data_IF_204027119730
#
_entry.id   IF_204027119730
#
_cell.length_a   1.000
_cell.length_b   1.000
_cell.length_c   1.000
_cell.angle_alpha   90.00
_cell.angle_beta   90.00
_cell.angle_gamma   90.00
#
_symmetry.space_group_name_H-M   'P 1'
#
loop_
_entity.id
_entity.type
_entity.pdbx_description
1 polymer ?
#
# COMPACT_ATOMS: atom_id res chain seq x y z
N UNK A 1 23.03 67.88 -36.10
CA UNK A 1 23.86 66.33 -35.91
C UNK A 1 22.90 66.03 -35.48
N UNK A 2 22.78 64.66 -35.96
CA UNK A 2 21.65 63.22 -36.34
C UNK A 2 22.42 62.61 -36.92
N UNK A 3 23.21 61.29 -35.68
CA UNK A 3 23.57 59.90 -35.60
C UNK A 3 22.31 59.31 -34.50
N UNK A 4 21.29 58.30 -34.86
CA UNK A 4 21.57 56.93 -35.58
C UNK A 4 21.39 56.24 -34.72
N UNK A 5 20.89 55.31 -34.51
CA UNK A 5 20.14 53.99 -33.47
C UNK A 5 21.21 52.55 -33.82
N UNK A 6 22.26 51.97 -33.26
CA UNK A 6 22.25 50.52 -33.61
C UNK A 6 21.95 49.83 -31.72
N UNK A 7 21.56 48.71 -31.65
CA UNK A 7 21.35 47.99 -30.31
C UNK A 7 22.44 46.99 -30.13
N UNK A 8 23.01 46.77 -29.48
CA UNK A 8 23.44 45.65 -28.71
C UNK A 8 23.21 45.28 -27.23
N UNK A 9 23.23 43.72 -26.51
CA UNK A 9 23.36 43.18 -26.01
C UNK A 9 22.75 42.59 -24.64
N UNK A 10 22.16 41.22 -24.78
CA UNK A 10 21.71 40.39 -24.27
C UNK A 10 21.82 40.56 -22.73
N UNK A 11 20.45 40.58 -21.96
CA UNK A 11 20.60 40.10 -20.20
C UNK A 11 18.97 38.58 -20.63
N UNK A 12 19.68 38.17 -20.70
CA UNK A 12 18.96 36.59 -20.19
C UNK A 12 18.71 36.91 -18.91
N UNK A 13 17.94 37.58 -17.79
CA UNK A 13 17.82 37.35 -16.58
C UNK A 13 16.83 35.83 -16.76
N UNK A 14 17.36 34.95 -16.27
CA UNK A 14 17.22 33.64 -15.44
C UNK A 14 15.89 33.71 -14.86
N UNK A 15 14.33 34.41 -15.18
CA UNK A 15 13.22 34.30 -14.21
C UNK A 15 12.75 33.04 -13.79
N UNK A 16 13.42 32.29 -12.32
CA UNK A 16 12.39 31.20 -12.14
C UNK A 16 11.20 31.73 -11.72
N UNK A 17 9.52 31.85 -12.18
CA UNK A 17 8.45 31.96 -12.23
C UNK A 17 7.78 30.55 -12.32
N UNK A 18 6.95 30.28 -11.08
CA UNK A 18 5.94 29.34 -11.20
C UNK A 18 6.46 27.98 -11.31
N UNK A 19 7.19 27.36 -10.32
CA UNK A 19 6.67 25.99 -10.13
C UNK A 19 5.02 25.98 -9.45
N UNK A 20 4.02 25.59 -10.41
CA UNK A 20 2.75 25.24 -10.46
C UNK A 20 3.04 24.40 -9.35
N UNK A 21 2.37 23.88 -8.45
CA UNK A 21 2.06 22.97 -7.27
C UNK A 21 0.43 22.45 -8.15
N UNK A 22 0.50 21.39 -8.56
CA UNK A 22 -0.31 21.14 -9.48
C UNK A 22 -0.95 20.18 -8.17
N UNK A 23 -1.89 21.02 -6.97
CA UNK A 23 -2.48 19.93 -6.38
C UNK A 23 -3.46 19.21 -6.90
N UNK A 24 -2.84 17.60 -7.07
CA UNK A 24 -3.53 16.62 -7.84
C UNK A 24 -5.15 16.72 -6.93
N UNK A 25 -5.86 17.34 -7.12
CA UNK A 25 -7.47 16.94 -6.53
C UNK A 25 -8.04 15.92 -7.44
N UNK A 26 -7.41 14.70 -7.05
CA UNK A 26 -8.01 13.66 -7.77
C UNK A 26 -9.05 13.29 -6.32
N UNK A 27 -10.11 14.05 -6.61
CA UNK A 27 -11.45 13.24 -5.99
C UNK A 27 -11.38 11.57 -6.10
N UNK A 28 -11.41 11.29 -5.02
CA UNK A 28 -11.07 9.70 -4.77
C UNK A 28 -12.37 9.07 -5.94
N UNK A 29 -11.83 7.99 -6.41
CA UNK A 29 -12.78 7.42 -7.38
C UNK A 29 -13.94 6.94 -6.52
N UNK A 30 -15.36 7.17 -7.31
CA UNK A 30 -16.49 6.55 -6.25
C UNK A 30 -16.68 5.43 -6.13
N UNK A 31 -15.89 4.42 -6.39
CA UNK A 31 -16.23 3.22 -6.10
C UNK A 31 -16.12 2.93 -4.80
N UNK A 32 -16.79 1.20 -4.54
CA UNK A 32 -16.87 0.71 -3.45
C UNK A 32 -15.65 1.20 -2.82
N UNK A 33 -15.76 1.24 -1.26
CA UNK A 33 -14.03 1.64 -0.42
C UNK A 33 -13.67 0.68 0.17
N UNK A 34 -12.38 -0.37 0.72
CA UNK A 34 -11.93 -1.02 1.40
C UNK A 34 -12.48 -0.47 2.72
N UNK A 35 -12.94 -1.08 3.53
CA UNK A 35 -13.30 -0.59 5.00
C UNK A 35 -12.44 -1.76 6.09
N UNK A 36 -11.68 -1.29 7.16
CA UNK A 36 -11.47 -2.10 8.24
C UNK A 36 -12.63 -2.84 8.68
N UNK A 37 -12.34 -4.12 9.15
CA UNK A 37 -12.67 -5.35 10.01
C UNK A 37 -12.76 -4.86 11.17
N UNK A 38 -11.57 -3.85 12.08
CA UNK A 38 -10.84 -3.77 13.05
C UNK A 38 -9.51 -4.36 13.00
N UNK A 39 -8.74 -3.67 14.29
CA UNK A 39 -7.62 -4.20 14.50
C UNK A 39 -7.73 -4.90 16.14
N UNK A 40 -6.93 -5.91 15.99
CA UNK A 40 -6.95 -6.54 17.46
C UNK A 40 -4.93 -6.89 18.10
N UNK A 41 -4.98 -7.11 19.15
CA UNK A 41 -3.51 -7.29 19.80
C UNK A 41 -3.03 -8.99 19.02
N UNK A 42 -1.60 -8.85 18.26
CA UNK A 42 -1.71 -10.62 18.33
C UNK A 42 -0.06 -10.72 18.87
N UNK A 43 0.38 -9.49 19.47
CA UNK A 43 1.85 -9.45 20.88
C UNK A 43 2.56 -8.09 20.84
N UNK A 44 3.59 -8.03 21.23
CA UNK A 44 3.55 -6.61 22.01
C UNK A 44 3.76 -5.65 20.73
N UNK A 45 3.14 -4.60 20.86
CA UNK A 45 3.33 -3.96 19.43
C UNK A 45 2.97 -4.21 18.17
N UNK A 46 2.44 -5.56 17.95
CA UNK A 46 1.87 -6.41 16.75
C UNK A 46 0.82 -6.43 16.67
N UNK A 47 -0.42 -6.39 16.01
CA UNK A 47 -1.56 -6.05 15.08
C UNK A 47 -1.84 -6.78 14.02
N UNK A 48 -3.03 -7.50 14.68
CA UNK A 48 -4.02 -8.16 13.28
C UNK A 48 -5.06 -7.83 12.52
N UNK A 49 -4.88 -6.87 11.48
CA UNK A 49 -5.71 -6.09 10.77
C UNK A 49 -6.45 -6.87 9.74
N UNK A 50 -7.50 -6.59 9.42
CA UNK A 50 -8.31 -7.36 8.65
C UNK A 50 -9.20 -6.18 7.69
N UNK A 51 -9.21 -6.22 6.43
CA UNK A 51 -9.86 -5.65 5.51
C UNK A 51 -10.68 -5.83 4.76
N UNK A 52 -12.02 -5.45 4.71
CA UNK A 52 -12.92 -5.81 3.96
C UNK A 52 -12.76 -5.65 2.33
N UNK A 53 -12.67 -5.97 1.19
CA UNK A 53 -12.66 -5.84 -0.23
C UNK A 53 -13.42 -6.24 -0.69
N UNK A 54 -14.60 -7.30 -0.07
CA UNK A 54 -15.92 -7.79 -0.62
C UNK A 54 -16.56 -6.69 -1.94
N UNK A 55 -16.29 -5.43 -1.58
CA UNK A 55 -16.87 -4.45 -2.35
C UNK A 55 -15.64 -4.16 -3.61
N UNK A 56 -14.56 -4.59 -3.46
CA UNK A 56 -13.40 -4.43 -4.80
C UNK A 56 -13.14 -5.92 -5.41
N UNK A 57 -13.91 -6.19 -5.95
CA UNK A 57 -13.64 -7.57 -6.32
C UNK A 57 -12.31 -8.24 -7.21
N UNK A 58 -11.81 -7.15 -8.13
CA UNK A 58 -10.98 -6.94 -8.71
C UNK A 58 -9.71 -6.91 -8.31
N UNK A 59 -9.82 -6.44 -6.88
CA UNK A 59 -8.71 -6.32 -6.00
C UNK A 59 -8.17 -7.39 -5.65
N UNK A 60 -9.10 -8.06 -4.67
CA UNK A 60 -9.24 -9.42 -4.24
C UNK A 60 -8.84 -10.46 -5.29
N UNK A 61 -9.47 -10.36 -6.62
CA UNK A 61 -8.64 -11.42 -7.49
C UNK A 61 -7.16 -11.30 -7.98
N UNK A 62 -6.64 -9.94 -7.40
CA UNK A 62 -5.23 -10.07 -7.98
C UNK A 62 -4.16 -10.77 -6.89
N UNK A 63 -4.79 -10.66 -5.91
CA UNK A 63 -4.00 -11.81 -4.79
C UNK A 63 -4.06 -12.96 -5.36
N UNK A 64 -3.08 -13.58 -5.98
CA UNK A 64 -2.89 -14.91 -6.42
C UNK A 64 -1.94 -15.91 -5.82
N UNK A 65 -0.78 -15.00 -5.05
CA UNK A 65 0.38 -16.19 -4.66
C UNK A 65 0.28 -15.28 -3.23
N UNK A 66 0.82 -16.25 -1.99
CA UNK A 66 1.11 -16.20 -1.22
C UNK A 66 2.90 -15.44 -0.65
N UNK A 67 2.53 -14.16 0.03
CA UNK A 67 4.34 -13.16 0.05
C UNK A 67 3.59 -12.12 -1.31
N UNK A 68 2.49 -11.79 -1.93
CA UNK A 68 1.95 -10.45 -2.12
C UNK A 68 1.75 -9.42 -0.72
N UNK A 69 2.50 -8.14 -1.32
CA UNK A 69 2.34 -7.42 -1.06
C UNK A 69 1.44 -5.89 -0.79
N UNK A 70 1.34 -4.86 -0.79
CA UNK A 70 0.29 -3.84 -0.85
C UNK A 70 0.71 -2.77 -0.12
N UNK A 71 0.38 -1.36 -0.51
CA UNK A 71 0.03 -0.27 0.11
C UNK A 71 -1.30 0.37 0.75
N UNK A 72 -1.06 0.38 1.91
CA UNK A 72 -2.47 0.71 3.34
C UNK A 72 -2.04 2.04 3.67
N UNK A 73 -2.85 2.58 3.26
CA UNK A 73 -3.42 4.78 3.64
C UNK A 73 -4.43 4.85 4.05
N UNK A 74 -4.50 5.52 5.09
CA UNK A 74 -5.75 6.15 5.83
C UNK A 74 -5.73 7.71 5.42
N UNK A 75 -6.98 8.27 5.00
CA UNK A 75 -6.92 9.37 3.89
C UNK A 75 -6.08 10.76 4.73
N UNK A 76 -5.97 10.84 6.02
CA UNK A 76 -5.54 11.77 6.34
C UNK A 76 -3.74 11.63 6.48
N UNK A 77 -3.39 10.31 6.07
CA UNK A 77 -2.11 10.12 6.29
C UNK A 77 -1.16 10.59 5.22
N UNK A 78 -0.01 11.34 5.69
CA UNK A 78 0.69 11.69 4.73
C UNK A 78 1.84 10.55 3.75
N UNK A 79 1.76 9.30 4.05
CA UNK A 79 2.75 8.04 3.39
C UNK A 79 1.76 7.11 3.81
N UNK A 80 2.13 5.78 2.33
CA UNK A 80 1.34 4.68 2.63
C UNK A 80 2.37 4.28 3.69
N UNK A 81 1.55 3.09 4.19
CA UNK A 81 2.70 1.63 4.76
C UNK A 81 2.64 0.44 3.44
N UNK A 82 3.97 -0.23 3.28
CA UNK A 82 4.13 -1.28 2.18
C UNK A 82 4.04 -2.16 3.37
N UNK A 83 2.76 -3.56 3.40
CA UNK A 83 2.28 -4.47 4.07
C UNK A 83 1.93 -5.62 3.15
N UNK A 84 2.77 -6.69 3.68
CA UNK A 84 2.48 -7.85 2.86
C UNK A 84 0.88 -8.78 3.07
N UNK A 85 0.52 -9.50 2.39
CA UNK A 85 -0.62 -9.53 2.70
C UNK A 85 -0.58 -11.09 3.68
N UNK A 86 -1.23 -10.67 4.70
CA UNK A 86 -0.66 -12.38 5.90
C UNK A 86 -2.14 -13.40 5.80
N UNK A 87 -2.89 -13.16 4.82
CA UNK A 87 -4.15 -14.23 4.40
C UNK A 87 -3.88 -14.92 2.77
N UNK A 88 -4.04 -16.24 2.86
CA UNK A 88 -3.78 -16.72 1.26
C UNK A 88 -4.79 -16.33 0.60
N UNK A 89 -4.69 -16.35 -0.81
CA UNK A 89 -5.01 -15.79 -2.02
C UNK A 89 -6.70 -16.75 -2.01
N UNK A 90 -6.66 -17.60 -1.32
CA UNK A 90 -8.24 -18.32 -0.93
C UNK A 90 -9.01 -18.03 -0.47
N UNK A 91 -8.23 -17.16 1.13
CA UNK A 91 -9.59 -16.22 2.14
C UNK A 91 -10.22 -14.83 0.94
N UNK A 92 -9.35 -14.31 0.29
CA UNK A 92 -9.77 -13.58 -0.48
C UNK A 92 -10.91 -13.47 -1.41
N UNK A 93 -10.66 -14.84 -2.38
CA UNK A 93 -11.66 -15.42 -2.82
C UNK A 93 -13.05 -15.19 -2.47
N UNK A 94 -12.87 -16.25 -1.28
CA UNK A 94 -13.67 -16.89 -0.31
C UNK A 94 -14.71 -15.84 0.48
N UNK A 95 -13.90 -14.34 0.77
CA UNK A 95 -14.59 -13.88 1.90
C UNK A 95 -14.81 -12.47 1.21
N UNK A 96 -13.62 -11.95 0.45
CA UNK A 96 -13.29 -10.90 0.30
C UNK A 96 -12.53 -10.08 1.32
N UNK A 97 -11.25 -11.11 2.00
CA UNK A 97 -11.13 -10.52 2.92
C UNK A 97 -9.44 -10.40 3.04
N UNK A 98 -8.94 -9.27 3.30
CA UNK A 98 -7.50 -9.08 3.35
C UNK A 98 -7.14 -8.99 4.94
N UNK A 99 -5.86 -9.48 5.42
CA UNK A 99 -5.68 -9.35 6.67
C UNK A 99 -3.84 -9.33 6.37
N UNK A 100 -3.61 -8.61 7.51
CA UNK A 100 -2.03 -8.27 7.72
C UNK A 100 -2.01 -8.33 9.20
N UNK A 101 -0.50 -8.32 9.11
CA UNK A 101 0.16 -8.45 10.68
C UNK A 101 1.52 -7.25 10.80
N UNK A 102 0.79 -6.28 11.17
CA UNK A 102 1.28 -4.89 11.71
C UNK A 102 2.02 -4.09 12.87
N UNK A 103 3.15 -3.85 12.43
CA UNK A 103 3.96 -3.44 14.01
C UNK A 103 3.68 -2.42 14.15
N UNK A 104 3.10 -1.64 15.11
CA UNK A 104 3.03 -0.21 15.61
C UNK A 104 4.64 0.16 15.53
N UNK A 105 4.37 1.18 14.70
CA UNK A 105 5.98 2.26 14.97
C UNK A 105 5.22 3.88 15.42
N UNK A 106 5.64 4.50 16.05
CA UNK A 106 5.42 5.53 16.45
C UNK A 106 5.73 6.25 15.45
N UNK A 107 4.75 7.74 14.99
CA UNK A 107 4.81 8.31 14.57
C UNK A 107 4.08 8.31 12.95
N UNK A 108 4.05 6.45 13.03
CA UNK A 108 4.15 6.30 11.70
C UNK A 108 2.69 5.93 10.86
N UNK A 109 2.35 5.78 9.44
CA UNK A 109 0.77 5.08 9.12
C UNK A 109 0.58 3.76 9.63
N UNK A 110 1.73 2.76 10.30
CA UNK A 110 1.96 1.75 10.86
C UNK A 110 0.89 1.75 12.24
N UNK A 111 1.11 2.50 12.86
CA UNK A 111 0.76 2.72 14.38
C UNK A 111 -0.88 3.69 13.58
N UNK A 112 -1.31 4.47 12.99
CA UNK A 112 -2.39 4.59 13.11
C UNK A 112 -3.70 3.17 12.49
N UNK A 113 -2.66 2.34 11.17
CA UNK A 113 -3.43 1.28 11.32
C UNK A 113 -3.64 0.28 12.03
N UNK A 114 -2.71 0.05 13.24
CA UNK A 114 -3.06 -0.63 14.56
C UNK A 114 -3.89 -0.08 15.54
N UNK A 115 -4.41 1.32 14.85
CA UNK A 115 -5.57 1.96 16.07
C UNK A 115 -6.87 2.05 15.15
N UNK A 116 -7.51 0.96 14.08
CA UNK A 116 -7.93 1.05 13.02
C UNK A 116 -9.71 0.09 13.69
N UNK A 117 -10.78 1.04 13.44
CA UNK A 117 -12.02 0.42 13.91
C UNK A 117 -12.43 -0.51 13.04
N UNK A 118 -13.67 -0.87 13.29
CA UNK A 118 -14.17 -1.34 11.97
C UNK A 118 -15.50 -0.21 11.16
N UNK A 119 -15.10 -0.48 10.35
CA UNK A 119 -15.85 0.30 9.51
C UNK A 119 -15.43 1.82 9.15
N UNK A 120 -13.84 1.80 10.08
CA UNK A 120 -12.78 3.08 9.30
C UNK A 120 -12.24 2.94 7.66
N UNK A 121 -12.44 3.54 6.82
CA UNK A 121 -12.11 3.83 5.30
C UNK A 121 -10.24 3.80 5.48
N UNK A 122 -9.57 2.46 4.63
CA UNK A 122 -8.64 2.22 4.23
C UNK A 122 -8.64 2.59 2.47
N UNK A 123 -7.57 3.27 2.26
CA UNK A 123 -7.04 3.33 0.53
C UNK A 123 -5.83 2.00 0.98
N UNK A 124 -6.31 1.23 -0.24
CA UNK A 124 -5.36 0.20 -1.13
C UNK A 124 -4.89 0.34 -2.43
N UNK A 125 -3.61 0.33 -2.14
CA UNK A 125 -2.95 0.22 -4.02
C UNK A 125 -3.72 -1.36 -4.63
N UNK A 126 -3.16 -1.24 -5.78
CA UNK A 126 -3.31 -2.94 -6.51
C UNK A 126 -2.35 -3.40 -5.53
N UNK A 127 -2.80 -5.35 -5.99
CA UNK A 127 -1.92 -5.77 -5.23
C UNK A 127 -0.15 -6.35 -6.17
N UNK A 128 0.99 -5.99 -5.20
CA UNK A 128 2.21 -5.79 -5.98
C UNK A 128 2.86 -7.25 -5.35
N UNK A 129 4.16 -7.40 -6.02
CA UNK A 129 5.16 -8.71 -6.13
C UNK A 129 4.65 -9.85 -6.54
N UNK A 130 5.78 -10.66 -6.87
CA UNK A 130 5.75 -11.83 -7.77
C UNK A 130 5.38 -13.13 -6.76
N UNK A 131 5.01 -13.06 -5.91
CA UNK A 131 4.79 -14.05 -4.45
C UNK A 131 5.76 -15.11 -4.49
N UNK A 132 5.53 -16.24 -3.33
CA UNK A 132 6.32 -17.04 -3.33
C UNK A 132 5.76 -18.19 -4.49
N UNK A 133 6.68 -18.89 -4.91
CA UNK A 133 6.63 -19.82 -6.32
C UNK A 133 6.35 -21.30 -5.17
N UNK A 134 5.15 -21.47 -5.29
CA UNK A 134 4.75 -22.96 -4.50
C UNK A 134 4.69 -23.89 -5.32
N UNK A 135 4.37 -23.36 -7.22
CA UNK A 135 4.85 -24.89 -7.74
C UNK A 135 6.58 -25.47 -7.75
N UNK A 136 7.45 -24.38 -7.41
CA UNK A 136 8.66 -25.46 -7.26
C UNK A 136 9.04 -26.54 -6.06
N UNK A 137 7.95 -26.04 -5.25
CA UNK A 137 7.87 -27.21 -4.11
C UNK A 137 6.31 -28.01 -4.37
N UNK A 138 5.85 -28.02 -4.98
CA UNK A 138 4.88 -29.20 -5.54
C UNK A 138 4.40 -30.03 -6.39
N UNK A 139 4.15 -31.54 -6.34
CA UNK A 139 3.71 -31.52 -5.29
C UNK A 139 4.12 -31.90 -3.87
N UNK A 140 3.16 -30.80 -2.76
CA UNK A 140 3.75 -31.10 -1.52
C UNK A 140 4.30 -32.77 -0.60
N UNK A 141 4.01 -33.59 -1.02
CA UNK A 141 4.14 -34.95 -0.54
C UNK A 141 5.81 -35.20 -0.95
N UNK A 142 6.47 -34.57 -2.52
CA UNK A 142 7.41 -34.91 -3.03
C UNK A 142 8.93 -34.04 -1.70
N UNK A 143 8.21 -32.99 -1.30
CA UNK A 143 8.58 -32.14 -0.01
C UNK A 143 8.48 -32.15 1.25
N UNK A 144 9.30 -33.11 2.01
CA UNK A 144 9.04 -33.13 3.19
C UNK A 144 9.42 -32.32 4.49
N UNK A 145 10.15 -31.22 3.96
CA UNK A 145 10.91 -30.30 4.70
C UNK A 145 11.12 -28.64 3.79
N UNK A 146 9.82 -27.93 4.78
CA UNK A 146 9.77 -26.39 3.93
C UNK A 146 10.59 -25.92 4.99
N UNK A 147 11.72 -24.88 4.70
CA UNK A 147 12.03 -24.54 6.21
C UNK A 147 11.69 -22.60 5.86
N UNK A 148 11.22 -21.98 6.64
CA UNK A 148 10.95 -20.70 6.75
C UNK A 148 11.85 -20.15 7.72
N UNK A 149 12.31 -18.79 7.00
CA UNK A 149 13.27 -17.96 8.02
C UNK A 149 12.72 -16.89 8.24
N UNK A 150 11.99 -16.06 9.28
CA UNK A 150 11.12 -14.95 9.77
C UNK A 150 11.70 -14.26 10.85
N UNK A 151 12.00 -13.09 10.85
CA UNK A 151 11.97 -12.18 12.46
C UNK A 151 11.21 -10.73 12.39
N UNK A 152 10.55 -10.98 13.38
CA UNK A 152 9.56 -9.40 13.62
C UNK A 152 7.84 -9.89 12.81
N UNK A 153 7.53 -8.60 12.05
CA UNK A 153 6.53 -8.82 11.18
C UNK A 153 6.98 -9.90 9.95
N UNK A 154 8.02 -10.16 9.45
CA UNK A 154 8.57 -11.14 8.47
C UNK A 154 7.62 -12.42 8.43
N UNK A 155 7.21 -12.73 9.39
CA UNK A 155 6.50 -14.08 9.68
C UNK A 155 4.99 -14.09 8.66
N UNK A 156 4.42 -12.67 8.58
CA UNK A 156 3.24 -12.73 7.93
C UNK A 156 3.48 -12.84 6.55
#
# INVERSE_FOLDING_TARGET
MKFADIPNGLSQEIGMKGVEIVENDQTPPSGPKPLSLGSTPAAESLFHVKIDVSDSPDLAASHTRPGQYLQLRLPDAAKPSFLAIASPPSLAAARGEFEFLVKSIAGSTAELLCGLRKGDFVELSPVMGSGFDLDQISPPYEYQSVLIFATGSGIR
#
